data_IF_398251316429
#
_entry.id   IF_398251316429
#
_cell.length_a   1.000
_cell.length_b   1.000
_cell.length_c   1.000
_cell.angle_alpha   90.00
_cell.angle_beta   90.00
_cell.angle_gamma   90.00
#
_symmetry.space_group_name_H-M   'P 1'
#
loop_
_entity.id
_entity.type
_entity.pdbx_description
1 polymer ?
#
# COMPACT_ATOMS: atom_id res chain seq x y z
N UNK A 1 -2.63 10.40 5.62
CA UNK A 1 -2.11 9.33 4.65
C UNK A 1 -0.40 9.47 5.50
N UNK A 2 -0.38 10.67 6.26
CA UNK A 2 0.91 10.78 7.55
C UNK A 2 0.24 10.95 8.83
N UNK A 3 0.70 10.43 9.95
CA UNK A 3 -0.20 10.24 11.12
C UNK A 3 -1.78 9.64 11.05
N UNK A 4 -1.68 9.30 10.66
CA UNK A 4 -3.03 7.64 10.73
C UNK A 4 -2.54 6.62 11.26
N UNK A 5 -2.81 6.64 12.18
CA UNK A 5 -3.02 5.23 13.11
C UNK A 5 -3.74 4.36 12.40
N UNK A 6 -3.39 3.40 12.42
CA UNK A 6 -4.70 2.59 11.90
C UNK A 6 -4.69 1.08 12.81
N UNK A 7 -5.93 0.52 13.08
CA UNK A 7 -5.77 -0.46 14.35
C UNK A 7 -5.65 -1.43 13.34
N UNK A 8 -4.53 -2.21 12.83
CA UNK A 8 -4.76 -3.40 12.18
C UNK A 8 -4.44 -4.64 13.10
N UNK A 9 -5.33 -5.43 12.60
CA UNK A 9 -6.05 -7.17 13.42
C UNK A 9 -4.50 -7.47 13.16
N UNK A 10 -3.54 -8.16 14.30
CA UNK A 10 -2.49 -8.66 14.01
C UNK A 10 -2.86 -10.12 14.77
N UNK A 11 -4.17 -10.56 15.43
CA UNK A 11 -4.42 -11.65 15.75
C UNK A 11 -4.45 -12.62 14.17
N UNK A 12 -3.95 -12.29 12.75
CA UNK A 12 -4.12 -13.14 11.57
C UNK A 12 -3.15 -14.07 11.52
N UNK A 13 -2.46 -14.10 12.68
CA UNK A 13 -1.63 -14.99 12.95
C UNK A 13 -0.96 -15.81 13.91
N UNK A 14 -1.67 -15.61 15.03
CA UNK A 14 -1.70 -16.34 16.35
C UNK A 14 -2.15 -17.89 16.16
N UNK A 15 -1.76 -18.78 16.73
CA UNK A 15 -2.18 -20.46 16.32
C UNK A 15 -3.39 -20.09 16.94
N UNK A 16 -4.53 -20.70 16.44
CA UNK A 16 -6.11 -20.81 16.19
C UNK A 16 -5.91 -20.95 17.81
N UNK A 17 -6.49 -19.74 18.73
CA UNK A 17 -7.10 -20.12 19.89
C UNK A 17 -8.62 -20.59 20.04
N UNK A 18 -8.82 -21.07 20.00
CA UNK A 18 -9.93 -22.40 20.10
C UNK A 18 -11.24 -21.94 20.36
N UNK A 19 -11.45 -20.60 21.27
CA UNK A 19 -12.89 -19.95 21.43
C UNK A 19 -13.42 -18.85 20.64
N UNK A 20 -12.38 -18.24 19.65
CA UNK A 20 -13.34 -17.27 18.77
C UNK A 20 -13.07 -17.95 16.94
N UNK A 21 -12.88 -18.51 16.81
CA UNK A 21 -12.92 -19.17 15.47
C UNK A 21 -14.14 -19.19 14.93
N UNK A 22 -15.43 -18.51 15.25
CA UNK A 22 -16.59 -18.92 14.82
C UNK A 22 -17.07 -17.24 14.14
N UNK A 23 -16.76 -16.35 14.85
CA UNK A 23 -17.28 -14.98 14.88
C UNK A 23 -16.20 -14.08 14.05
N UNK A 24 -15.20 -14.61 13.06
CA UNK A 24 -14.45 -13.79 12.34
C UNK A 24 -14.49 -13.97 10.63
N UNK A 25 -15.08 -13.56 9.73
CA UNK A 25 -15.15 -14.19 8.85
C UNK A 25 -13.64 -14.41 7.59
N UNK A 26 -12.83 -15.00 7.95
CA UNK A 26 -11.45 -15.11 7.54
C UNK A 26 -11.90 -14.90 5.85
N UNK A 27 -11.95 -13.97 5.19
CA UNK A 27 -11.93 -14.08 3.77
C UNK A 27 -10.60 -14.01 2.99
N UNK A 28 -10.25 -14.48 2.17
CA UNK A 28 -9.49 -13.95 1.07
C UNK A 28 -9.41 -12.65 0.20
N UNK A 29 -8.55 -12.22 0.36
CA UNK A 29 -8.31 -10.56 -0.03
C UNK A 29 -8.33 -10.61 -1.90
N UNK A 30 -9.55 -9.58 -1.79
CA UNK A 30 -9.91 -9.49 -3.34
C UNK A 30 -9.31 -8.10 -3.94
N UNK A 31 -9.50 -8.19 -5.11
CA UNK A 31 -9.55 -6.67 -5.75
C UNK A 31 -10.20 -6.05 -5.29
N UNK A 32 -9.80 -4.50 -4.95
CA UNK A 32 -9.89 -3.62 -4.68
C UNK A 32 -10.13 -3.09 -3.00
N UNK A 33 -9.83 -4.63 -2.09
CA UNK A 33 -9.28 -4.46 -0.99
C UNK A 33 -8.55 -3.75 -0.67
N UNK A 34 -8.39 -2.57 0.46
CA UNK A 34 -7.18 -1.71 1.22
C UNK A 34 -6.27 -3.01 1.86
N UNK A 35 -5.20 -2.66 1.88
CA UNK A 35 -4.36 -3.54 2.76
C UNK A 35 -3.41 -2.92 4.14
N UNK A 36 -3.29 -4.10 5.26
CA UNK A 36 -1.77 -3.01 5.55
C UNK A 36 -0.64 -4.58 5.49
N UNK A 37 0.39 -3.79 4.82
CA UNK A 37 1.42 -5.20 5.44
C UNK A 37 2.71 -4.47 5.48
N UNK A 38 3.79 -5.88 5.51
CA UNK A 38 5.13 -5.23 5.68
C UNK A 38 5.75 -4.99 4.39
N UNK A 39 6.44 -3.75 4.12
CA UNK A 39 7.26 -3.92 3.24
C UNK A 39 8.33 -4.45 2.63
N UNK A 40 8.23 -4.97 1.24
CA UNK A 40 9.07 -6.33 0.85
C UNK A 40 10.28 -5.24 0.85
N UNK A 41 10.24 -3.86 0.30
CA UNK A 41 11.37 -3.24 0.17
C UNK A 41 11.87 -2.32 1.27
N UNK A 42 11.05 -2.18 2.20
CA UNK A 42 12.01 -1.63 3.60
C UNK A 42 11.72 -2.53 4.64
N UNK A 43 12.40 -3.37 5.33
CA UNK A 43 11.74 -3.92 6.87
C UNK A 43 11.42 -3.39 8.02
N UNK A 44 10.78 -3.94 8.75
CA UNK A 44 9.74 -2.94 9.74
C UNK A 44 9.11 -2.12 9.48
N UNK A 45 8.78 -1.38 7.85
CA UNK A 45 7.91 -0.51 7.37
C UNK A 45 6.74 -1.31 7.39
N UNK A 46 5.62 -0.94 7.79
CA UNK A 46 4.22 -0.98 7.55
C UNK A 46 3.79 0.32 6.53
N UNK A 47 2.98 -0.48 5.72
CA UNK A 47 2.78 0.36 3.85
C UNK A 47 1.37 -0.09 4.36
N UNK A 48 0.26 1.06 3.62
CA UNK A 48 -1.04 0.97 3.04
C UNK A 48 -1.24 0.86 1.46
N UNK A 49 -1.82 0.19 0.55
CA UNK A 49 -1.99 0.17 -0.29
C UNK A 49 -3.40 -0.81 -0.95
N UNK A 50 -4.20 -0.32 -2.04
CA UNK A 50 -5.36 -1.21 -2.64
C UNK A 50 -4.62 -2.26 -3.26
N UNK A 51 -5.35 -3.29 -3.51
CA UNK A 51 -4.81 -4.80 -4.05
C UNK A 51 -5.82 -4.01 -5.72
N UNK A 52 -4.56 -4.32 -6.59
CA UNK A 52 -4.88 -3.96 -7.37
C UNK A 52 -5.59 -5.28 -8.86
N UNK A 53 -4.39 -6.00 -7.90
CA UNK A 53 -4.33 -7.74 -8.87
C UNK A 53 -3.69 -8.79 -7.32
N UNK A 54 -4.54 -9.43 -8.03
CA UNK A 54 -4.54 -11.10 -7.35
C UNK A 54 -3.97 -11.89 -8.16
N UNK A 55 -3.70 -13.17 -7.71
CA UNK A 55 -2.51 -13.74 -8.50
C UNK A 55 -3.81 -14.64 -10.02
N UNK A 56 -2.66 -14.64 -11.15
CA UNK A 56 -3.08 -14.37 -12.24
C UNK A 56 -3.89 -13.36 -12.95
N UNK A 57 -3.82 -12.37 -12.27
CA UNK A 57 -4.29 -11.06 -12.79
C UNK A 57 -2.91 -10.50 -13.57
N UNK A 58 -3.72 -9.90 -14.88
CA UNK A 58 -2.76 -9.27 -16.18
C UNK A 58 -2.87 -7.70 -15.53
N UNK A 59 -1.64 -7.00 -15.63
CA UNK A 59 -2.28 -5.54 -15.15
C UNK A 59 -0.95 -4.90 -16.13
N UNK A 60 -1.53 -3.87 -16.53
CA UNK A 60 -0.71 -2.72 -17.28
C UNK A 60 -1.58 -1.49 -17.41
N UNK A 61 -0.88 -0.31 -17.27
CA UNK A 61 -1.28 0.86 -17.75
C UNK A 61 -0.96 1.33 -18.94
N UNK A 62 -1.84 2.49 -19.44
CA UNK A 62 -1.61 3.18 -20.42
C UNK A 62 -2.62 4.43 -20.52
N UNK A 63 -1.37 5.59 -20.50
CA UNK A 63 -0.97 6.75 -19.91
C UNK A 63 -2.17 7.20 -18.68
N UNK A 64 -1.66 6.11 -17.77
CA UNK A 64 -1.71 6.81 -16.36
C UNK A 64 -3.24 5.37 -15.80
N UNK A 65 -3.71 5.06 -16.79
CA UNK A 65 -4.91 4.15 -16.72
C UNK A 65 -4.96 2.85 -16.23
N UNK A 66 -5.32 1.92 -15.54
CA UNK A 66 -5.02 1.06 -14.96
C UNK A 66 -5.44 -0.14 -15.59
N UNK A 67 -5.46 -1.02 -16.28
CA UNK A 67 -6.24 -2.07 -16.83
C UNK A 67 -5.69 -3.52 -16.05
N UNK A 68 -7.07 -4.31 -16.37
CA UNK A 68 -6.52 -5.80 -15.51
C UNK A 68 -7.34 -7.00 -16.48
N UNK A 69 -6.34 -7.57 -16.83
CA UNK A 69 -6.95 -8.64 -17.57
C UNK A 69 -7.67 -8.45 -19.26
N UNK A 70 -6.93 -7.10 -19.22
CA UNK A 70 -7.60 -6.28 -20.44
C UNK A 70 -8.63 -5.49 -20.40
N UNK A 71 -9.36 -5.71 -19.12
CA UNK A 71 -10.26 -4.47 -18.89
C UNK A 71 -9.95 -3.35 -18.49
N UNK A 72 -10.32 -1.89 -18.91
CA UNK A 72 -10.07 -0.63 -18.01
C UNK A 72 -10.82 -0.65 -16.85
N UNK A 73 -10.58 -0.64 -15.82
CA UNK A 73 -10.67 -0.27 -14.71
C UNK A 73 -11.39 1.31 -14.31
N UNK A 74 -12.58 0.93 -13.60
CA UNK A 74 -13.19 1.89 -13.06
C UNK A 74 -12.77 2.58 -11.68
N UNK A 75 -11.81 3.49 -11.45
CA UNK A 75 -11.31 3.76 -10.41
C UNK A 75 -11.83 5.26 -9.74
N UNK A 76 -13.21 5.58 -9.33
CA UNK A 76 -13.13 6.93 -8.76
C UNK A 76 -12.68 7.50 -7.62
N UNK A 77 -11.10 6.59 -7.02
CA UNK A 77 -11.35 6.81 -5.78
C UNK A 77 -9.79 7.46 -6.06
N UNK A 78 -9.36 7.39 -7.29
CA UNK A 78 -8.03 7.84 -7.68
C UNK A 78 -8.20 9.55 -7.59
N UNK A 79 -6.47 9.93 -6.77
CA UNK A 79 -6.48 11.97 -7.29
C UNK A 79 -5.09 11.63 -8.02
N UNK A 80 -5.12 12.61 -8.85
CA UNK A 80 -4.17 12.88 -10.05
C UNK A 80 -3.96 14.28 -9.18
N UNK A 81 -2.66 14.72 -8.38
CA UNK A 81 -2.28 16.01 -8.15
C UNK A 81 -1.29 16.76 -8.79
N UNK A 82 -0.82 16.40 -10.15
CA UNK A 82 0.30 17.30 -10.59
C UNK A 82 -0.15 17.38 -11.93
N UNK A 83 0.12 18.77 -12.39
CA UNK A 83 -0.19 19.42 -14.04
C UNK A 83 0.79 19.20 -14.91
N UNK A 84 2.18 19.30 -14.29
CA UNK A 84 3.48 18.77 -15.35
C UNK A 84 3.82 17.06 -15.04
N UNK A 85 2.41 16.20 -14.84
CA UNK A 85 2.65 15.18 -13.89
C UNK A 85 2.62 13.77 -14.64
N UNK A 86 3.09 14.35 -16.26
CA UNK A 86 3.55 12.90 -16.87
C UNK A 86 4.86 12.19 -16.70
N UNK A 87 5.01 10.78 -16.23
CA UNK A 87 6.08 9.98 -16.19
C UNK A 87 5.88 9.00 -17.08
N UNK A 88 6.88 8.74 -18.37
CA UNK A 88 6.89 7.68 -18.84
C UNK A 88 6.59 6.41 -18.60
N UNK A 89 7.34 5.84 -17.29
CA UNK A 89 7.63 4.66 -16.78
C UNK A 89 6.31 4.00 -15.97
N UNK A 90 5.46 5.10 -15.02
CA UNK A 90 4.91 5.67 -14.35
C UNK A 90 3.44 5.19 -14.89
N UNK A 91 3.46 5.76 -15.86
CA UNK A 91 1.85 6.04 -16.26
C UNK A 91 1.29 4.84 -17.65
N UNK A 92 2.70 4.34 -18.12
CA UNK A 92 2.93 2.87 -19.08
C UNK A 92 3.24 2.03 -18.40
N UNK A 93 3.24 1.48 -17.91
CA UNK A 93 3.86 0.10 -16.72
C UNK A 93 3.13 -1.03 -17.16
N UNK A 94 3.91 -2.33 -17.63
CA UNK A 94 5.35 -2.29 -17.18
C UNK A 94 5.83 -1.87 -18.69
N UNK A 95 5.47 -1.17 -19.86
CA UNK A 95 5.91 -1.45 -21.18
C UNK A 95 7.17 -0.40 -21.21
N UNK A 96 7.30 0.72 -20.56
CA UNK A 96 7.73 1.65 -20.74
C UNK A 96 8.98 1.21 -19.60
N UNK A 97 10.58 0.55 -19.58
CA UNK A 97 11.57 0.87 -18.13
C UNK A 97 11.61 2.10 -17.71
N UNK A 98 12.19 2.04 -16.41
CA UNK A 98 12.80 3.23 -15.24
C UNK A 98 13.46 4.25 -15.88
N UNK A 99 13.60 5.10 -15.95
CA UNK A 99 15.01 6.22 -16.96
C UNK A 99 15.64 6.48 -15.94
N UNK A 100 15.29 6.68 -14.52
CA UNK A 100 16.43 5.98 -13.43
C UNK A 100 16.20 5.36 -12.36
N UNK A 101 17.32 4.67 -12.54
CA UNK A 101 17.24 3.45 -11.41
C UNK A 101 17.73 3.50 -10.36
N UNK A 102 17.61 4.55 -9.89
CA UNK A 102 17.55 5.10 -7.88
C UNK A 102 15.92 5.11 -7.96
N UNK A 103 14.99 5.07 -8.85
CA UNK A 103 13.29 5.23 -8.34
C UNK A 103 12.54 4.04 -8.03
N UNK A 104 13.47 2.40 -8.52
CA UNK A 104 12.92 1.39 -8.74
C UNK A 104 13.92 0.23 -7.81
N UNK A 105 13.48 -0.71 -6.98
CA UNK A 105 13.93 -1.37 -6.59
C UNK A 105 15.46 -2.51 -7.11
N UNK A 106 16.44 -2.25 -7.45
CA UNK A 106 17.59 -3.00 -7.91
C UNK A 106 16.79 -4.52 -8.32
N UNK A 107 16.36 -5.16 -6.93
CA UNK A 107 15.86 -6.29 -7.47
C UNK A 107 14.53 -6.64 -7.91
N UNK A 108 13.46 -5.42 -8.13
CA UNK A 108 12.65 -5.73 -8.78
C UNK A 108 12.76 -5.27 -10.11
N UNK A 109 13.84 -4.58 -10.84
CA UNK A 109 14.46 -4.45 -11.76
C UNK A 109 14.69 -5.79 -12.45
N UNK A 110 15.24 -6.28 -12.25
CA UNK A 110 15.48 -7.84 -12.27
C UNK A 110 14.70 -8.64 -12.52
N UNK A 111 13.79 -8.99 -11.37
CA UNK A 111 12.27 -9.57 -11.27
C UNK A 111 11.27 -9.52 -12.60
N UNK A 112 10.94 -8.12 -12.62
CA UNK A 112 10.05 -7.90 -13.26
C UNK A 112 9.91 -8.41 -14.82
N UNK A 113 10.58 -8.52 -15.37
CA UNK A 113 10.80 -9.04 -16.64
C UNK A 113 10.60 -10.62 -16.80
N UNK A 114 10.66 -11.21 -15.69
CA UNK A 114 10.27 -12.25 -15.65
C UNK A 114 8.67 -12.60 -15.64
N UNK A 115 7.84 -11.65 -15.05
CA UNK A 115 6.78 -11.58 -14.87
C UNK A 115 6.05 -11.21 -15.97
N UNK A 116 6.44 -10.21 -16.92
CA UNK A 116 5.81 -10.21 -18.13
C UNK A 116 5.34 -11.08 -19.33
N UNK A 117 4.21 -10.96 -19.57
CA UNK A 117 4.01 -11.87 -20.76
C UNK A 117 3.13 -11.01 -21.59
N UNK A 118 3.89 -10.97 -22.55
CA UNK A 118 3.40 -9.83 -23.93
C UNK A 118 3.59 -8.44 -23.18
N UNK A 119 2.39 -7.60 -23.27
CA UNK A 119 2.40 -6.25 -22.67
C UNK A 119 2.07 -6.38 -21.24
N UNK A 120 1.52 -7.42 -20.41
CA UNK A 120 1.29 -7.55 -19.08
C UNK A 120 1.97 -7.75 -17.87
N UNK A 121 2.00 -7.08 -16.81
CA UNK A 121 2.59 -8.21 -15.43
C UNK A 121 1.92 -8.56 -15.14
N UNK A 122 2.01 -10.30 -15.05
CA UNK A 122 1.22 -11.04 -14.47
C UNK A 122 1.63 -11.25 -13.18
N UNK A 123 0.79 -11.24 -12.37
CA UNK A 123 0.98 -11.34 -10.89
C UNK A 123 1.13 -13.18 -10.14
N UNK A 124 2.43 -13.41 -9.45
CA UNK A 124 2.09 -14.58 -9.16
C UNK A 124 1.54 -15.00 -8.28
N UNK A 125 1.59 -16.61 -8.25
CA UNK A 125 1.37 -17.01 -6.66
C UNK A 125 1.42 -16.93 -5.88
N UNK A 126 0.87 -16.55 -4.57
CA UNK A 126 0.87 -16.37 -3.62
C UNK A 126 1.37 -14.89 -3.01
N UNK A 127 1.20 -13.89 -4.05
CA UNK A 127 1.45 -12.44 -4.69
C UNK A 127 0.33 -11.48 -4.66
N UNK A 128 0.35 -10.34 -4.51
CA UNK A 128 -0.70 -9.34 -4.78
C UNK A 128 0.49 -8.27 -5.72
N UNK A 129 -0.22 -7.12 -6.43
CA UNK A 129 -0.07 -6.26 -6.88
C UNK A 129 -0.81 -5.13 -6.19
N UNK A 130 -0.07 -3.93 -5.83
CA UNK A 130 -0.91 -3.14 -4.91
C UNK A 130 -0.18 -1.78 -5.52
N UNK A 131 -1.50 -0.66 -5.39
CA UNK A 131 -1.38 0.85 -6.01
C UNK A 131 -1.66 1.75 -4.69
N UNK A 132 -0.90 3.03 -4.70
CA UNK A 132 -1.33 3.60 -3.81
C UNK A 132 -2.91 4.33 -4.83
N UNK A 133 -4.02 5.16 -3.92
CA UNK A 133 -5.15 6.37 -4.60
C UNK A 133 -4.63 7.35 -4.95
N UNK A 134 -3.63 7.78 -4.43
CA UNK A 134 -2.49 8.97 -4.93
C UNK A 134 -1.15 8.67 -5.80
N UNK A 135 -2.04 8.58 -7.02
CA UNK A 135 -1.42 7.87 -8.11
C UNK A 135 0.20 8.74 -8.66
N UNK A 136 -0.20 9.64 -8.44
CA UNK A 136 1.07 10.27 -9.21
C UNK A 136 2.62 10.18 -8.48
N UNK A 137 2.20 10.13 -6.97
CA UNK A 137 3.20 10.36 -6.15
C UNK A 137 3.31 9.06 -5.09
N UNK A 138 2.79 7.96 -5.28
CA UNK A 138 2.52 6.79 -4.64
C UNK A 138 3.87 5.43 -4.65
N UNK A 139 4.58 5.83 -3.99
CA UNK A 139 5.75 4.64 -4.23
C UNK A 139 4.91 3.34 -3.52
N UNK A 140 5.08 2.56 -4.40
CA UNK A 140 4.12 1.42 -4.52
C UNK A 140 4.37 -0.13 -5.51
N UNK A 141 3.73 -1.20 -5.64
CA UNK A 141 4.20 -2.37 -6.21
C UNK A 141 4.56 -2.29 -7.40
N UNK A 142 4.23 -0.72 -8.32
CA UNK A 142 5.53 -0.21 -9.58
C UNK A 142 6.73 -0.39 -9.75
N UNK A 143 7.07 0.33 -8.48
CA UNK A 143 8.92 0.44 -8.14
C UNK A 143 9.37 -0.58 -7.29
N UNK A 144 8.49 -1.38 -6.13
CA UNK A 144 9.45 -2.79 -5.74
C UNK A 144 8.47 -4.04 -5.70
N UNK A 145 7.76 -4.08 -6.57
CA UNK A 145 7.33 -5.60 -6.75
C UNK A 145 6.06 -5.53 -6.43
N UNK A 146 6.10 -7.04 -5.96
CA UNK A 146 4.83 -8.04 -5.60
C UNK A 146 4.61 -7.95 -4.26
N UNK A 147 3.33 -7.94 -3.22
CA UNK A 147 3.78 -7.77 -1.93
C UNK A 147 3.26 -9.34 -1.93
N UNK A 148 4.36 -10.12 -0.90
CA UNK A 148 3.76 -11.61 -0.42
C UNK A 148 2.68 -11.83 0.74
N UNK A 149 2.01 -12.93 0.12
CA UNK A 149 1.00 -13.15 0.97
C UNK A 149 1.35 -12.74 2.42
N UNK A 150 2.52 -13.45 2.86
CA UNK A 150 2.91 -13.79 3.79
C UNK A 150 3.10 -12.17 4.62
N UNK A 151 3.40 -11.37 3.90
CA UNK A 151 3.82 -9.95 4.75
C UNK A 151 1.84 -9.02 4.70
N UNK A 152 0.98 -9.78 4.34
CA UNK A 152 -0.10 -8.85 4.60
C UNK A 152 -0.16 -9.53 6.28
N UNK A 153 -0.77 -8.54 6.77
CA UNK A 153 -1.11 -8.72 8.18
C UNK A 153 -2.56 -8.57 8.67
N UNK A 154 -3.41 -7.58 7.35
CA UNK A 154 -4.93 -7.48 7.53
C UNK A 154 -5.29 -6.51 6.85
N UNK A 155 -6.74 -6.24 6.63
CA UNK A 155 -7.33 -5.38 6.57
C UNK A 155 -7.94 -4.22 7.41
N UNK A 156 -7.49 -2.80 7.04
CA UNK A 156 -8.04 -1.93 8.08
C UNK A 156 -9.54 -1.99 8.36
N UNK A 157 -9.95 -2.49 9.46
CA UNK A 157 -11.49 -2.35 9.41
C UNK A 157 -11.86 -1.04 10.00
N UNK A 158 -11.30 -0.11 10.49
CA UNK A 158 -11.60 1.48 10.73
C UNK A 158 -10.33 1.93 10.89
N UNK A 159 -10.43 3.36 10.69
CA UNK A 159 -9.21 4.01 11.30
C UNK A 159 -9.53 4.70 12.62
N UNK A 160 -8.66 4.09 13.69
CA UNK A 160 -8.97 4.41 15.34
C UNK A 160 -8.41 5.40 16.01
N UNK A 161 -7.58 5.95 14.94
CA UNK A 161 -6.89 7.61 15.61
C UNK A 161 -6.02 8.06 14.68
N UNK A 162 -6.10 9.23 14.04
CA UNK A 162 -5.35 10.30 13.06
C UNK A 162 -5.29 11.17 13.82
N UNK A 163 -3.29 11.14 13.59
CA UNK A 163 -2.67 12.82 14.13
C UNK A 163 -2.02 13.21 13.66
N UNK A 164 -2.25 14.78 13.81
CA UNK A 164 -1.70 15.43 12.50
C UNK A 164 0.25 15.12 13.10
N UNK A 165 1.00 14.78 11.69
CA UNK A 165 2.42 14.60 11.75
C UNK A 165 2.96 15.21 10.85
N UNK A 166 3.74 16.06 11.12
CA UNK A 166 5.37 16.53 9.92
C UNK A 166 5.47 15.47 9.23
N UNK A 167 5.50 15.51 7.37
CA UNK A 167 5.84 14.36 6.81
C UNK A 167 7.23 13.90 6.65
N UNK A 168 8.32 14.53 7.75
CA UNK A 168 9.70 13.95 7.70
C UNK A 168 9.93 13.17 9.21
N UNK A 169 8.60 12.78 9.67
CA UNK A 169 8.69 12.07 11.15
C UNK A 169 9.33 10.71 10.72
N UNK A 170 8.38 10.00 9.96
CA UNK A 170 8.92 8.48 9.56
C UNK A 170 10.40 8.26 9.06
N UNK A 171 11.38 9.08 8.75
CA UNK A 171 12.59 9.15 8.66
C UNK A 171 12.97 9.42 9.93
N UNK A 172 12.87 9.47 11.45
CA UNK A 172 13.52 9.61 12.23
C UNK A 172 13.32 7.73 13.15
N UNK A 173 14.61 7.13 13.05
CA UNK A 173 14.85 6.50 14.13
C UNK A 173 15.36 6.57 14.78
N UNK A 174 16.08 8.12 15.49
CA UNK A 174 16.36 7.84 16.91
C UNK A 174 15.07 7.60 17.90
N UNK A 175 16.28 6.90 19.05
CA UNK A 175 15.35 6.76 20.11
C UNK A 175 14.73 8.25 21.07
N UNK A 176 15.40 9.04 21.03
CA UNK A 176 15.21 10.23 21.66
C UNK A 176 14.23 11.00 20.89
N UNK A 177 14.13 11.06 19.72
CA UNK A 177 12.97 11.72 18.65
C UNK A 177 11.75 10.74 18.71
N UNK A 178 11.86 9.82 18.76
CA UNK A 178 10.74 9.43 19.54
C UNK A 178 10.13 9.27 20.74
N UNK A 179 10.89 9.75 21.91
CA UNK A 179 10.09 9.80 23.23
C UNK A 179 10.01 11.22 22.80
N UNK A 180 10.40 12.37 22.29
CA UNK A 180 9.76 13.65 22.46
C UNK A 180 8.35 13.40 21.45
N UNK A 181 8.51 12.94 20.05
CA UNK A 181 6.92 12.55 19.64
C UNK A 181 6.13 12.05 20.48
N UNK A 182 6.43 10.66 21.16
CA UNK A 182 5.55 10.43 22.22
C UNK A 182 5.22 11.46 23.16
N UNK A 183 5.99 12.12 23.88
CA UNK A 183 5.52 13.33 24.48
C UNK A 183 4.53 14.11 23.88
N UNK A 184 4.81 14.55 22.74
CA UNK A 184 4.20 15.36 21.98
C UNK A 184 3.12 15.11 21.55
N UNK A 185 2.83 13.74 21.56
CA UNK A 185 1.08 12.82 20.90
C UNK A 185 0.48 13.27 22.24
N UNK A 186 1.58 12.71 23.54
CA UNK A 186 0.13 12.93 24.86
C UNK A 186 -0.25 14.17 25.25
N UNK A 187 1.14 15.17 24.78
CA UNK A 187 0.38 16.50 24.90
C UNK A 187 -0.84 17.19 24.10
N UNK A 188 -0.84 17.28 23.30
CA UNK A 188 -1.23 17.61 22.04
C UNK A 188 -2.77 15.92 21.69
N UNK A 189 -3.18 15.53 22.47
CA UNK A 189 -3.73 14.34 22.39
C UNK A 189 -5.47 14.87 22.03
N UNK A 190 -5.74 15.60 22.82
CA UNK A 190 -7.05 16.74 22.10
C UNK A 190 -6.84 17.24 21.04
N UNK A 191 -6.47 18.58 20.78
CA UNK A 191 -6.23 19.26 19.69
C UNK A 191 -5.55 18.78 18.38
N UNK A 192 -4.27 17.73 18.56
CA UNK A 192 -3.55 17.12 17.59
C UNK A 192 -4.34 15.60 17.12
N UNK A 193 -5.06 15.49 17.51
CA UNK A 193 -6.56 14.31 17.15
C UNK A 193 -7.44 14.65 15.56
N UNK A 194 -7.53 14.32 14.96
CA UNK A 194 -8.38 15.08 13.90
C UNK A 194 -9.61 13.77 14.02
N UNK A 195 -10.34 14.21 15.02
CA UNK A 195 -11.72 14.00 15.23
C UNK A 195 -12.67 13.50 14.37
N UNK A 196 -12.57 14.18 12.62
CA UNK A 196 -13.33 13.75 12.08
C UNK A 196 -13.14 12.73 10.97
N UNK A 197 -11.92 12.13 11.14
CA UNK A 197 -11.27 11.00 10.37
C UNK A 197 -11.25 9.48 11.00
N UNK A 198 -11.66 10.02 13.09
CA UNK A 198 -11.38 8.83 13.62
C UNK A 198 -12.78 8.26 13.90
N UNK A 199 -12.82 6.63 13.50
CA UNK A 199 -14.11 5.68 13.52
C UNK A 199 -14.34 5.97 11.28
N UNK A 200 -14.40 6.36 11.21
CA UNK A 200 -14.65 5.86 9.50
C UNK A 200 -14.63 4.60 9.18
N UNK A 201 -15.24 3.78 8.14
CA UNK A 201 -14.92 2.85 7.87
C UNK A 201 -14.30 3.31 6.57
N UNK A 202 -13.09 2.26 6.22
CA UNK A 202 -12.51 2.32 5.29
C UNK A 202 -13.02 2.03 3.82
N UNK A 203 -13.63 2.70 2.87
CA UNK A 203 -14.72 2.55 1.81
C UNK A 203 -13.43 2.32 0.71
#
# INVERSE_FOLDING_TARGET
LIGDHVFVNREQFAPATHWTGSLLPYRQIRRGDIVVFLSPAEPGLYVVKRIMGIPGDRIHLRDGVVYRNGEKLDEPYVIHKTKDGYNPYRDNFPAVPPADFNSVTPEWQLLMKQHIQGDDLVVPPDSYFGMGDNRDVSYDSRYWGFIPKENVIGRPMFVYWSFETPPNQYLQKEVSERLKFLAHVVIHFFDGTRWRRTFRIVQ
#
